data_IF_980164269391
#
_entry.id   IF_980164269391
#
_cell.length_a   1.000
_cell.length_b   1.000
_cell.length_c   1.000
_cell.angle_alpha   90.00
_cell.angle_beta   90.00
_cell.angle_gamma   90.00
#
_symmetry.space_group_name_H-M   'P 1'
#
loop_
_entity.id
_entity.type
_entity.pdbx_description
1 polymer ?
#
# COMPACT_ATOMS: atom_id res chain seq x y z
N UNK A 1 -8.30 -5.23 27.58
CA UNK A 1 -7.10 -4.54 27.47
C UNK A 1 -6.90 -3.78 26.38
N UNK A 2 -7.40 -2.70 26.31
CA UNK A 2 -6.96 -1.50 25.38
C UNK A 2 -6.27 -1.69 23.40
N UNK A 3 -6.95 -2.64 22.79
CA UNK A 3 -6.46 -2.74 21.48
C UNK A 3 -5.79 -1.29 20.78
N UNK A 4 -7.25 0.18 21.15
CA UNK A 4 -7.01 1.22 21.13
C UNK A 4 -5.88 1.88 21.61
N UNK A 5 -5.10 1.92 22.88
CA UNK A 5 -4.18 2.29 23.37
C UNK A 5 -2.99 1.95 22.48
N UNK A 6 -3.07 0.80 22.04
CA UNK A 6 -1.73 0.12 21.22
C UNK A 6 -1.74 0.63 19.83
N UNK A 7 -2.61 0.75 18.72
CA UNK A 7 -2.87 1.53 17.47
C UNK A 7 -2.41 3.04 18.28
N UNK A 8 -3.08 4.01 19.07
CA UNK A 8 -2.50 5.20 19.41
C UNK A 8 -1.11 5.37 20.23
N UNK A 9 -0.54 4.36 20.48
CA UNK A 9 0.37 4.59 21.01
C UNK A 9 1.86 5.04 19.33
N UNK A 10 1.51 3.87 18.35
CA UNK A 10 2.11 3.95 17.33
C UNK A 10 1.89 5.29 16.40
N UNK A 11 1.09 5.76 16.64
CA UNK A 11 0.52 7.12 16.19
C UNK A 11 1.35 8.16 16.72
N UNK A 12 1.64 8.21 17.80
CA UNK A 12 2.57 8.95 18.79
C UNK A 12 4.07 8.83 18.87
N UNK A 13 4.80 7.88 18.49
CA UNK A 13 5.59 7.96 19.05
C UNK A 13 6.91 8.33 17.74
N UNK A 14 7.19 9.51 17.98
CA UNK A 14 8.79 10.00 17.08
C UNK A 14 9.59 8.83 17.06
N UNK A 15 10.00 8.49 16.17
CA UNK A 15 10.72 7.23 15.73
C UNK A 15 12.16 7.68 15.29
N UNK A 16 12.50 7.40 17.04
CA UNK A 16 14.07 7.70 17.39
C UNK A 16 14.73 5.78 17.85
N UNK A 17 14.17 5.37 18.64
CA UNK A 17 15.23 3.80 19.00
C UNK A 17 14.64 2.87 18.91
N UNK A 18 13.58 2.05 18.19
CA UNK A 18 13.06 0.79 18.55
C UNK A 18 12.99 0.11 16.90
N UNK A 19 14.50 -0.11 16.56
CA UNK A 19 14.55 -1.18 15.32
C UNK A 19 14.85 -2.53 15.38
N UNK A 20 15.27 -2.76 16.40
CA UNK A 20 15.86 -4.42 16.72
C UNK A 20 14.72 -5.58 17.65
N UNK A 21 13.55 -4.78 18.18
CA UNK A 21 12.87 -5.62 18.91
C UNK A 21 11.78 -5.61 19.00
N UNK A 22 10.86 -5.56 17.73
CA UNK A 22 9.61 -4.85 17.24
C UNK A 22 9.46 -5.72 15.81
N UNK A 23 8.62 -6.88 16.23
CA UNK A 23 8.22 -7.58 14.71
C UNK A 23 7.79 -6.34 13.84
N UNK A 24 8.08 -6.55 12.53
CA UNK A 24 7.63 -5.93 11.47
C UNK A 24 6.10 -5.16 11.94
N UNK A 25 6.38 -3.66 11.61
CA UNK A 25 5.29 -2.92 11.93
C UNK A 25 4.28 -2.66 10.90
N UNK A 26 4.39 -2.90 9.41
CA UNK A 26 3.61 -3.60 8.58
C UNK A 26 3.01 -5.30 9.25
N UNK A 27 3.32 -6.01 9.40
CA UNK A 27 2.77 -7.66 10.32
C UNK A 27 1.88 -6.98 11.32
N UNK A 28 2.86 -6.04 11.96
CA UNK A 28 2.02 -5.94 13.14
C UNK A 28 0.23 -5.19 13.12
N UNK A 29 0.51 -4.43 11.49
CA UNK A 29 -0.66 -3.32 11.53
C UNK A 29 -1.92 -4.62 10.46
N UNK A 30 -1.28 -5.25 10.04
CA UNK A 30 -2.41 -6.21 8.87
C UNK A 30 -2.82 -7.15 10.00
N UNK A 31 -2.03 -7.94 11.59
CA UNK A 31 -2.75 -8.51 12.32
C UNK A 31 -3.99 -7.66 13.22
N UNK A 32 -3.61 -6.32 13.30
CA UNK A 32 -4.95 -5.57 13.99
C UNK A 32 -6.08 -5.44 13.33
N UNK A 33 -5.72 -5.03 11.67
CA UNK A 33 -6.36 -4.45 10.66
C UNK A 33 -7.51 -6.34 10.69
N UNK A 34 -7.05 -7.37 11.01
CA UNK A 34 -7.64 -8.89 11.07
C UNK A 34 -8.58 -9.09 12.19
N UNK A 35 -7.84 -8.64 13.57
CA UNK A 35 -8.28 -8.57 14.44
C UNK A 35 -9.81 -7.79 14.42
N UNK A 36 -9.88 -6.19 13.91
CA UNK A 36 -10.36 -5.44 14.13
C UNK A 36 -11.71 -6.20 13.01
N UNK A 37 -11.48 -7.31 11.87
CA UNK A 37 -12.26 -7.36 10.97
C UNK A 37 -13.54 -8.47 11.71
N UNK A 38 -12.36 -9.15 12.63
CA UNK A 38 -13.07 -10.28 13.31
C UNK A 38 -14.30 -9.93 14.21
N UNK A 39 -13.80 -8.63 14.95
CA UNK A 39 -14.57 -7.84 15.92
C UNK A 39 -16.04 -6.81 15.63
N UNK A 40 -15.56 -6.58 13.80
CA UNK A 40 -16.69 -6.39 13.31
C UNK A 40 -17.75 -7.58 12.95
N UNK A 41 -17.10 -8.45 12.69
CA UNK A 41 -18.32 -9.73 12.18
C UNK A 41 -18.96 -10.06 13.44
N UNK A 42 -18.34 -10.60 14.52
CA UNK A 42 -18.97 -10.79 15.89
C UNK A 42 -19.93 -9.26 16.46
N UNK A 43 -19.72 -7.92 15.93
CA UNK A 43 -20.69 -6.69 16.22
C UNK A 43 -22.10 -6.71 16.04
N UNK A 44 -21.68 -7.22 13.50
CA UNK A 44 -22.24 -7.48 12.69
C UNK A 44 -23.73 -8.58 13.61
N UNK A 45 -23.29 -9.62 14.48
CA UNK A 45 -23.96 -10.81 14.07
C UNK A 45 -24.72 -10.26 15.53
N UNK A 46 -23.98 -9.34 16.93
CA UNK A 46 -24.64 -8.75 17.92
C UNK A 46 -25.60 -8.18 17.27
N UNK A 47 -25.78 -7.09 16.38
CA UNK A 47 -26.14 -6.25 16.14
C UNK A 47 -27.85 -6.98 15.34
N UNK A 48 -27.66 -7.64 14.68
CA UNK A 48 -28.55 -8.32 13.81
C UNK A 48 -29.32 -9.21 14.80
N UNK A 49 -28.75 -9.73 15.90
CA UNK A 49 -29.20 -10.55 17.01
C UNK A 49 -30.43 -9.68 17.63
N UNK A 50 -30.02 -8.08 18.24
CA UNK A 50 -30.60 -7.68 19.03
C UNK A 50 -31.98 -6.57 18.27
N UNK A 51 -30.99 -6.58 16.76
CA UNK A 51 -32.13 -6.06 15.76
C UNK A 51 -33.40 -6.84 15.80
N UNK A 52 -33.21 -8.41 15.63
CA UNK A 52 -34.41 -9.74 15.47
C UNK A 52 -35.46 -9.64 16.83
N UNK A 53 -34.85 -9.20 17.93
CA UNK A 53 -35.70 -9.01 18.92
C UNK A 53 -36.41 -7.89 18.95
N UNK A 54 -35.68 -6.55 18.69
CA UNK A 54 -36.95 -5.66 18.53
C UNK A 54 -38.47 -5.72 17.36
N UNK A 55 -37.77 -6.21 16.53
CA UNK A 55 -38.99 -6.97 15.46
C UNK A 55 -39.41 -8.02 16.04
N UNK A 56 -39.36 -8.74 16.45
CA UNK A 56 -39.66 -9.84 17.38
C UNK A 56 -41.05 -8.92 18.31
N UNK A 57 -40.54 -8.26 19.10
CA UNK A 57 -41.62 -7.30 20.17
C UNK A 57 -42.31 -6.84 19.27
N UNK A 58 -41.80 -5.98 18.40
CA UNK A 58 -42.62 -5.26 17.65
C UNK A 58 -44.08 -6.23 16.83
N UNK A 59 -43.31 -7.11 16.34
CA UNK A 59 -44.38 -8.08 15.61
C UNK A 59 -45.76 -8.41 16.91
N UNK A 60 -45.01 -9.27 18.13
CA UNK A 60 -45.75 -9.50 18.94
C UNK A 60 -46.78 -8.49 19.39
N UNK A 61 -46.44 -6.87 19.30
CA UNK A 61 -46.98 -6.05 19.78
C UNK A 61 -48.21 -5.47 18.83
N UNK A 62 -48.46 -5.84 17.45
CA UNK A 62 -48.80 -5.28 16.71
C UNK A 62 -50.02 -6.82 16.70
N UNK A 63 -49.53 -7.44 16.63
CA UNK A 63 -50.78 -8.94 16.66
C UNK A 63 -51.54 -8.60 18.01
N UNK A 64 -50.90 -8.13 19.48
CA UNK A 64 -51.68 -7.86 20.39
C UNK A 64 -52.90 -6.83 19.89
N UNK A 65 -52.42 -5.42 19.51
CA UNK A 65 -53.45 -4.77 19.00
C UNK A 65 -54.01 -4.99 18.18
N UNK A 66 -54.32 -5.82 17.28
CA UNK A 66 -55.34 -6.41 16.63
C UNK A 66 -56.21 -7.09 17.37
N UNK A 67 -55.82 -8.14 18.11
CA UNK A 67 -55.89 -9.26 18.90
C UNK A 67 -57.09 -7.80 19.72
N UNK A 68 -57.20 -6.82 20.73
CA UNK A 68 -57.48 -5.89 21.16
C UNK A 68 -58.88 -5.14 20.52
N UNK A 69 -58.11 -4.64 19.19
CA UNK A 69 -59.49 -4.18 18.19
C UNK A 69 -60.30 -4.95 18.25
N UNK A 70 -60.13 -6.18 17.90
CA UNK A 70 -61.33 -7.30 17.69
C UNK A 70 -61.55 -7.80 18.50
N UNK A 71 -61.31 -7.69 19.87
CA UNK A 71 -62.21 -7.33 21.24
C UNK A 71 -63.09 -6.46 21.47
N UNK A 72 -62.49 -5.45 20.66
CA UNK A 72 -63.38 -4.56 20.97
C UNK A 72 -64.41 -4.05 19.84
N UNK A 73 -64.61 -4.81 18.91
CA UNK A 73 -65.55 -4.89 17.69
C UNK A 73 -66.24 -5.85 18.27
N UNK A 74 -66.19 -6.83 18.61
CA UNK A 74 -66.93 -7.95 19.21
C UNK A 74 -67.68 -7.55 20.58
N UNK A 75 -67.59 -6.88 21.21
CA UNK A 75 -67.96 -5.75 22.26
C UNK A 75 -69.46 -5.23 21.68
N UNK A 76 -68.54 -4.28 20.82
CA UNK A 76 -70.43 -3.58 20.12
C UNK A 76 -70.77 -4.26 19.56
N UNK A 77 -70.22 -5.12 18.88
CA UNK A 77 -71.76 -6.40 18.24
C UNK A 77 -72.29 -7.33 18.74
N UNK A 78 -71.77 -7.26 20.43
CA UNK A 78 -73.21 -8.17 21.24
C UNK A 78 -73.95 -6.88 21.07
N UNK A 79 -73.58 -5.73 21.38
CA UNK A 79 -74.71 -4.56 22.17
C UNK A 79 -75.52 -4.19 20.76
N UNK A 80 -75.58 -4.12 19.66
CA UNK A 80 -75.92 -3.88 18.33
C UNK A 80 -77.04 -5.58 18.71
N UNK A 81 -76.22 -6.75 18.74
CA UNK A 81 -77.17 -7.79 18.71
C UNK A 81 -78.06 -7.86 19.59
N UNK A 82 -78.12 -6.65 20.85
CA UNK A 82 -79.12 -7.09 21.96
C UNK A 82 -80.36 -5.90 21.61
N UNK A 83 -79.73 -4.85 20.83
CA UNK A 83 -80.27 -3.70 20.14
C UNK A 83 -81.30 -4.32 18.88
N UNK A 84 -81.20 -5.43 18.29
CA UNK A 84 -81.95 -5.90 17.38
C UNK A 84 -82.79 -7.11 17.72
N UNK A 85 -82.78 -7.44 19.20
CA UNK A 85 -83.35 -8.29 20.12
C UNK A 85 -82.78 -9.50 19.90
N UNK A 86 -81.43 -10.19 18.99
CA UNK A 86 -81.73 -11.92 19.27
C UNK A 86 -80.84 -12.26 20.21
N UNK A 87 -80.45 -10.95 21.22
CA UNK A 87 -79.85 -11.69 22.59
C UNK A 87 -80.59 -10.86 23.81
N UNK A 88 -80.23 -11.17 24.87
CA UNK A 88 -81.13 -10.43 25.69
C UNK A 88 -80.05 -9.49 26.31
N UNK A 89 -80.51 -8.18 26.56
CA UNK A 89 -79.48 -7.03 27.25
C UNK A 89 -78.75 -7.28 28.51
N UNK A 90 -79.06 -8.02 29.50
CA UNK A 90 -78.34 -8.30 30.01
C UNK A 90 -77.08 -9.67 29.33
N UNK A 91 -77.39 -10.26 28.56
CA UNK A 91 -76.36 -11.32 28.36
C UNK A 91 -75.31 -10.60 27.02
N UNK A 92 -75.84 -9.61 26.37
CA UNK A 92 -75.11 -8.69 26.09
C UNK A 92 -74.01 -7.80 26.86
N UNK A 93 -74.50 -7.49 27.65
CA UNK A 93 -73.69 -6.03 28.73
C UNK A 93 -72.87 -7.18 29.23
N UNK A 94 -73.03 -8.37 30.03
CA UNK A 94 -71.96 -9.33 30.90
C UNK A 94 -70.98 -9.61 29.42
N UNK A 95 -71.32 -10.20 28.33
CA UNK A 95 -70.11 -10.94 27.33
C UNK A 95 -68.98 -9.69 26.88
N UNK A 96 -70.19 -8.04 26.75
CA UNK A 96 -69.39 -6.73 26.69
C UNK A 96 -68.59 -7.06 27.15
N UNK A 97 -68.79 -6.37 28.53
CA UNK A 97 -67.61 -6.25 29.91
C UNK A 97 -66.52 -7.34 29.70
N UNK A 98 -67.20 -8.74 29.42
CA UNK A 98 -65.68 -9.64 29.67
C UNK A 98 -65.26 -9.34 28.29
N UNK A 99 -65.08 -8.97 26.98
CA UNK A 99 -64.63 -9.18 25.81
C UNK A 99 -63.96 -7.53 26.29
N UNK A 100 -63.93 -6.47 26.47
CA UNK A 100 -63.31 -5.29 27.34
C UNK A 100 -62.85 -5.75 28.48
N UNK A 101 -62.82 -6.22 29.58
CA UNK A 101 -61.74 -6.94 30.41
C UNK A 101 -60.62 -7.60 29.40
N UNK A 102 -61.25 -8.66 28.51
CA UNK A 102 -59.69 -8.72 27.63
C UNK A 102 -59.11 -7.89 26.82
N UNK A 103 -59.75 -7.14 26.48
CA UNK A 103 -59.08 -5.94 25.82
C UNK A 103 -58.00 -4.88 26.82
N UNK A 104 -58.74 -4.91 27.59
CA UNK A 104 -57.90 -4.11 28.85
C UNK A 104 -56.15 -4.95 29.37
N UNK A 105 -56.48 -5.95 29.34
CA UNK A 105 -55.76 -7.06 29.61
C UNK A 105 -54.43 -6.95 28.54
N UNK A 106 -55.15 -6.99 27.07
CA UNK A 106 -54.11 -7.11 26.23
C UNK A 106 -53.42 -5.41 25.79
N UNK A 107 -54.01 -4.57 26.70
CA UNK A 107 -53.00 -3.12 26.56
C UNK A 107 -52.05 -3.14 27.55
N UNK A 108 -52.38 -3.51 28.76
CA UNK A 108 -51.31 -3.60 29.67
C UNK A 108 -50.15 -4.78 29.04
N UNK A 109 -50.62 -5.24 28.62
CA UNK A 109 -49.13 -6.39 27.64
C UNK A 109 -48.79 -5.73 26.70
N UNK A 110 -49.33 -4.52 25.82
CA UNK A 110 -49.25 -4.00 24.61
C UNK A 110 -48.04 -2.74 25.24
N UNK A 111 -48.38 -2.23 26.46
CA UNK A 111 -47.61 -1.49 27.11
C UNK A 111 -46.12 -1.67 27.12
N UNK A 112 -45.96 -2.82 27.96
CA UNK A 112 -44.74 -3.35 28.27
C UNK A 112 -43.89 -3.97 26.78
N UNK A 113 -44.70 -5.01 26.26
CA UNK A 113 -43.97 -4.73 24.95
C UNK A 113 -43.56 -3.43 24.24
N UNK A 114 -44.38 -2.74 24.07
CA UNK A 114 -44.18 -0.85 23.68
C UNK A 114 -42.42 -0.42 24.38
N UNK A 115 -42.46 -0.59 25.92
CA UNK A 115 -41.29 -0.63 26.27
C UNK A 115 -40.25 -1.63 25.89
N UNK A 116 -40.38 -2.24 25.65
CA UNK A 116 -39.28 -3.47 25.04
C UNK A 116 -39.00 -3.27 23.70
N UNK A 117 -39.46 -3.17 22.74
CA UNK A 117 -39.29 -2.48 21.34
C UNK A 117 -38.65 -1.27 21.49
N UNK A 118 -38.72 -0.10 22.60
CA UNK A 118 -38.16 1.19 22.70
C UNK A 118 -36.73 0.94 23.36
N UNK A 119 -36.33 -0.22 24.40
CA UNK A 119 -34.86 -0.78 24.82
C UNK A 119 -34.40 -1.16 24.19
N UNK A 120 -35.01 -2.22 23.02
CA UNK A 120 -33.90 -3.19 22.04
C UNK A 120 -33.91 -2.06 20.88
N UNK A 121 -34.32 -1.38 20.18
CA UNK A 121 -34.46 -0.08 19.29
C UNK A 121 -32.83 0.27 19.66
N UNK A 122 -33.38 1.14 20.84
CA UNK A 122 -31.85 1.87 21.21
C UNK A 122 -30.68 0.88 21.34
N UNK A 123 -30.57 -0.25 22.01
CA UNK A 123 -29.79 -0.77 22.04
C UNK A 123 -29.30 -1.61 20.34
N UNK A 124 -30.07 -1.90 19.68
CA UNK A 124 -29.96 -1.90 18.15
C UNK A 124 -29.04 -0.61 17.58
N UNK A 125 -29.24 0.65 17.84
CA UNK A 125 -28.37 1.67 17.20
C UNK A 125 -27.59 1.85 17.45
N UNK A 126 -26.94 1.38 19.61
CA UNK A 126 -25.68 1.96 20.12
C UNK A 126 -24.86 1.17 19.55
N UNK A 127 -24.98 -0.68 19.42
CA UNK A 127 -24.28 -1.40 18.86
C UNK A 127 -24.38 -1.30 16.87
N UNK A 128 -25.17 -0.53 16.40
CA UNK A 128 -24.73 -0.15 14.58
C UNK A 128 -24.05 0.71 15.19
N UNK A 129 -24.07 2.04 15.52
CA UNK A 129 -22.56 3.35 15.49
C UNK A 129 -21.60 2.57 16.03
N UNK A 130 -21.41 1.62 16.98
CA UNK A 130 -19.97 0.94 17.01
C UNK A 130 -19.97 0.09 15.18
N UNK A 131 -20.43 -0.58 15.03
CA UNK A 131 -20.26 -1.27 14.19
C UNK A 131 -19.65 -0.10 12.95
N UNK A 132 -20.55 0.98 12.90
CA UNK A 132 -20.43 1.71 11.83
C UNK A 132 -18.27 2.56 12.29
N UNK A 133 -18.18 2.60 13.60
CA UNK A 133 -17.57 2.90 14.07
C UNK A 133 -15.86 2.15 13.82
N UNK A 134 -16.10 0.43 14.13
CA UNK A 134 -14.97 -0.38 13.41
C UNK A 134 -14.81 -0.35 12.38
N UNK A 135 -15.80 0.51 10.89
CA UNK A 135 -15.52 -0.48 9.31
C UNK A 135 -14.80 1.18 9.33
N UNK A 136 -15.31 2.18 9.62
CA UNK A 136 -14.49 3.26 9.57
C UNK A 136 -13.06 3.37 9.83
N UNK A 137 -13.24 2.74 10.52
CA UNK A 137 -11.49 2.54 11.33
C UNK A 137 -10.61 1.75 10.52
N UNK A 138 -11.42 0.32 10.24
CA UNK A 138 -10.94 -0.15 9.52
C UNK A 138 -10.56 0.31 8.00
N UNK A 139 -11.13 0.67 7.27
CA UNK A 139 -10.51 1.31 5.96
C UNK A 139 -9.57 2.67 6.32
N UNK A 140 -9.72 3.45 7.13
CA UNK A 140 -8.20 4.15 7.64
C UNK A 140 -6.88 3.55 7.58
N UNK A 141 -7.57 2.22 8.86
CA UNK A 141 -5.98 1.77 8.71
C UNK A 141 -5.40 0.90 7.61
N UNK A 142 -6.40 0.45 7.01
CA UNK A 142 -6.14 0.19 5.50
C UNK A 142 -5.35 0.65 4.57
N UNK A 143 -5.49 2.01 4.43
CA UNK A 143 -5.51 3.00 3.55
C UNK A 143 -3.51 3.73 4.54
N UNK A 144 -3.86 3.44 5.14
CA UNK A 144 -2.20 4.13 6.53
C UNK A 144 -1.56 2.93 5.92
N UNK A 145 -1.97 1.96 6.13
CA UNK A 145 -0.75 0.53 5.62
C UNK A 145 -0.31 0.30 4.26
N UNK A 146 -1.47 0.52 3.49
CA UNK A 146 -0.88 0.96 2.14
C UNK A 146 0.04 1.45 2.05
N UNK A 147 -0.13 3.04 2.18
CA UNK A 147 0.88 4.13 2.64
C UNK A 147 2.06 3.58 2.96
N UNK A 148 2.17 3.31 4.10
CA UNK A 148 2.85 2.53 4.91
C UNK A 148 3.89 1.35 4.78
N UNK A 149 3.51 0.77 3.24
CA UNK A 149 4.09 -0.76 2.65
C UNK A 149 4.42 0.21 1.33
N UNK A 150 4.26 1.37 0.93
CA UNK A 150 4.68 1.74 -0.16
C UNK A 150 6.06 2.85 -0.02
N UNK A 151 5.93 3.69 1.02
CA UNK A 151 7.38 4.07 2.08
C UNK A 151 8.19 3.26 2.23
N UNK A 152 7.86 2.16 2.80
CA UNK A 152 8.94 1.00 3.14
C UNK A 152 9.84 0.45 2.42
N UNK A 153 8.74 0.39 0.93
CA UNK A 153 9.24 -0.03 -0.35
C UNK A 153 10.60 1.00 -1.18
N UNK A 154 10.11 1.99 -0.82
CA UNK A 154 10.97 3.25 -1.48
C UNK A 154 11.93 3.74 -0.86
N UNK A 155 12.16 3.58 0.26
CA UNK A 155 13.16 3.37 1.41
C UNK A 155 13.89 2.03 1.09
N UNK A 156 13.72 1.37 0.63
CA UNK A 156 14.00 0.05 0.59
C UNK A 156 15.32 0.12 -0.65
N UNK A 157 14.64 0.58 -1.60
CA UNK A 157 14.81 0.95 -2.95
C UNK A 157 16.02 1.82 -2.87
N UNK A 158 16.24 3.12 -2.35
CA UNK A 158 16.57 3.98 -2.14
C UNK A 158 17.71 3.60 -1.17
N UNK A 159 17.79 2.73 0.05
CA UNK A 159 19.11 2.58 0.81
C UNK A 159 19.40 1.09 -0.23
N UNK A 160 19.33 0.75 -1.34
CA UNK A 160 19.96 -0.01 -1.79
C UNK A 160 20.69 0.42 -3.20
N UNK A 161 19.94 1.59 -3.75
CA UNK A 161 20.77 2.71 -4.58
C UNK A 161 21.98 3.19 -4.18
N UNK A 162 21.60 3.61 -2.58
CA UNK A 162 22.90 4.37 -1.75
C UNK A 162 24.04 3.77 -1.86
N UNK A 163 23.46 2.18 -1.68
CA UNK A 163 24.58 1.37 -0.83
C UNK A 163 25.40 0.71 -2.41
N UNK A 164 24.60 0.67 -3.44
CA UNK A 164 25.14 0.83 -4.90
C UNK A 164 26.60 1.28 -5.12
N UNK A 165 25.89 3.07 -5.04
CA UNK A 165 26.86 4.23 -5.61
C UNK A 165 27.88 4.35 -4.16
N UNK A 166 27.91 3.71 -2.85
CA UNK A 166 28.95 3.92 -2.14
C UNK A 166 29.84 3.08 -2.70
N UNK A 167 29.51 1.72 -3.22
CA UNK A 167 30.46 1.06 -3.45
C UNK A 167 31.16 1.05 -4.83
N UNK A 168 30.60 2.36 -5.72
CA UNK A 168 31.15 2.43 -6.72
C UNK A 168 32.06 3.37 -6.80
N UNK A 169 32.17 4.31 -5.50
CA UNK A 169 32.79 5.80 -5.81
C UNK A 169 34.53 5.24 -4.20
N UNK A 170 34.39 4.29 -4.04
CA UNK A 170 35.22 3.56 -3.08
C UNK A 170 36.61 3.20 -3.63
N UNK A 171 36.67 2.95 -4.73
CA UNK A 171 38.10 2.09 -5.49
C UNK A 171 38.12 1.91 -7.36
N UNK A 172 36.67 1.27 -7.50
CA UNK A 172 37.21 0.67 -9.09
C UNK A 172 36.94 1.52 -10.06
N UNK A 173 36.27 2.70 -10.64
CA UNK A 173 36.32 3.77 -11.21
C UNK A 173 37.60 4.70 -11.34
N UNK A 174 38.44 5.22 -10.09
CA UNK A 174 39.28 5.54 -9.58
C UNK A 174 40.79 4.58 -10.45
N UNK A 175 40.52 3.52 -9.91
CA UNK A 175 41.86 2.77 -10.39
C UNK A 175 41.59 2.28 -12.10
N UNK A 176 40.11 2.15 -12.26
CA UNK A 176 40.43 1.91 -14.24
C UNK A 176 40.79 3.20 -14.51
N UNK A 177 40.69 4.13 -14.16
CA UNK A 177 41.06 5.49 -14.77
C UNK A 177 42.38 5.52 -15.04
N UNK A 178 43.22 5.05 -13.59
CA UNK A 178 44.87 5.02 -13.58
C UNK A 178 45.16 4.14 -14.31
N UNK A 179 44.45 2.77 -14.08
CA UNK A 179 45.29 1.42 -15.43
C UNK A 179 44.99 2.13 -16.58
N UNK A 180 43.48 2.61 -16.93
CA UNK A 180 43.42 3.54 -18.72
C UNK A 180 45.16 4.00 -18.85
N UNK A 181 45.00 5.22 -18.24
CA UNK A 181 46.08 6.25 -17.81
C UNK A 181 47.51 5.88 -18.23
N UNK A 182 48.18 4.72 -17.20
CA UNK A 182 49.22 4.11 -17.15
C UNK A 182 49.57 3.23 -18.62
N UNK A 183 48.40 2.49 -18.81
CA UNK A 183 48.71 1.94 -20.21
C UNK A 183 48.29 2.90 -21.59
N UNK A 184 47.98 3.96 -21.20
CA UNK A 184 48.26 5.07 -22.59
C UNK A 184 49.50 5.25 -22.21
N UNK A 185 50.07 5.79 -21.11
CA UNK A 185 51.13 5.87 -21.41
C UNK A 185 52.41 5.20 -21.60
N UNK A 186 52.13 3.83 -21.62
CA UNK A 186 52.52 2.76 -21.68
C UNK A 186 53.11 2.36 -23.27
N UNK A 187 51.84 2.49 -23.91
CA UNK A 187 51.57 2.60 -25.64
C UNK A 187 52.32 3.60 -26.10
N UNK A 188 52.04 5.19 -25.30
CA UNK A 188 53.41 6.14 -25.97
C UNK A 188 53.92 6.13 -26.23
N UNK A 189 54.79 5.38 -24.99
CA UNK A 189 56.30 5.20 -24.69
C UNK A 189 56.78 3.68 -25.79
N UNK A 190 55.80 2.70 -26.03
CA UNK A 190 55.97 2.00 -26.92
C UNK A 190 56.32 2.58 -28.86
N UNK A 191 55.32 3.36 -28.65
CA UNK A 191 55.30 4.42 -29.98
C UNK A 191 56.45 5.36 -30.34
N UNK A 192 56.93 5.88 -29.29
CA UNK A 192 58.08 6.48 -29.38
C UNK A 192 59.15 5.97 -29.41
N UNK A 193 59.49 4.81 -28.85
CA UNK A 193 60.38 3.86 -29.03
C UNK A 193 60.48 3.01 -30.69
N UNK A 194 59.58 2.40 -30.43
CA UNK A 194 59.34 2.04 -32.33
C UNK A 194 59.65 3.21 -33.10
N UNK A 195 59.26 4.94 -33.18
CA UNK A 195 59.76 5.80 -33.85
C UNK A 195 61.43 6.15 -33.70
N UNK A 196 62.17 5.86 -32.79
CA UNK A 196 63.24 6.01 -32.27
C UNK A 196 64.21 4.69 -33.14
N UNK A 197 63.41 3.56 -33.17
CA UNK A 197 64.00 2.33 -33.74
C UNK A 197 64.10 2.55 -35.52
N UNK A 198 63.00 3.04 -35.81
CA UNK A 198 62.93 3.88 -37.18
C UNK A 198 64.18 4.56 -37.76
N UNK A 199 64.48 5.75 -36.79
CA UNK A 199 65.80 6.32 -37.23
C UNK A 199 66.85 5.64 -36.85
N UNK A 200 67.07 4.82 -36.29
CA UNK A 200 68.23 3.90 -36.07
C UNK A 200 68.38 2.54 -37.21
N UNK A 201 67.80 2.45 -37.81
CA UNK A 201 67.84 1.72 -39.18
C UNK A 201 68.47 2.18 -40.08
N UNK A 202 69.11 2.71 -40.00
CA UNK A 202 70.31 3.06 -41.74
C UNK A 202 71.34 1.80 -41.12
N UNK A 203 71.21 0.79 -42.11
CA UNK A 203 72.22 0.01 -41.89
C UNK A 203 73.78 0.27 -42.82
N UNK A 204 74.71 -0.27 -41.93
CA UNK A 204 76.15 -0.09 -42.62
C UNK A 204 76.13 0.01 -44.41
N UNK A 205 74.94 -1.03 -44.61
CA UNK A 205 75.39 -0.58 -45.97
C UNK A 205 74.32 0.47 -46.69
N UNK A 206 73.79 1.20 -46.17
CA UNK A 206 73.19 2.57 -47.10
C UNK A 206 74.19 3.54 -46.41
N UNK A 207 74.96 3.35 -44.99
CA UNK A 207 75.76 4.46 -45.21
C UNK A 207 77.06 4.16 -46.30
N UNK A 208 77.42 3.20 -46.38
CA UNK A 208 78.33 2.46 -47.91
C UNK A 208 78.08 3.15 -48.85
N UNK A 209 76.19 3.08 -49.15
CA UNK A 209 75.79 3.36 -50.52
C UNK A 209 75.71 4.50 -50.26
N UNK A 210 75.46 5.78 -49.52
CA UNK A 210 75.95 7.03 -49.66
C UNK A 210 76.97 7.44 -49.84
N UNK A 211 78.17 7.06 -48.88
CA UNK A 211 79.34 7.48 -49.42
C UNK A 211 79.82 6.92 -50.51
N UNK A 212 79.66 6.07 -51.63
CA UNK A 212 80.24 5.65 -52.62
C UNK A 212 79.41 6.37 -53.78
N UNK A 213 77.92 6.85 -53.57
CA UNK A 213 77.40 7.90 -54.57
C UNK A 213 78.28 9.34 -54.55
N UNK A 214 79.19 9.85 -53.53
CA UNK A 214 79.84 11.24 -53.71
C UNK A 214 81.05 10.86 -54.30
N UNK A 215 81.77 9.68 -54.40
CA UNK A 215 82.93 9.12 -55.34
C UNK A 215 82.92 9.34 -56.73
N UNK A 216 81.65 8.83 -57.28
CA UNK A 216 81.69 8.49 -58.40
C UNK A 216 80.74 9.77 -59.58
N UNK A 217 80.43 10.79 -58.73
CA UNK A 217 80.27 11.66 -59.27
C UNK A 217 81.18 12.68 -59.34
N UNK A 218 82.24 12.81 -58.54
CA UNK A 218 83.00 13.63 -58.33
C UNK A 218 84.21 13.27 -59.46
N UNK A 219 84.33 11.92 -59.62
CA UNK A 219 85.30 11.13 -60.79
C UNK A 219 84.68 11.59 -61.75
N UNK A 220 83.25 11.66 -61.97
CA UNK A 220 82.73 11.90 -63.25
C UNK A 220 82.44 13.23 -63.53
N UNK A 221 82.79 14.23 -62.35
CA UNK A 221 83.00 15.79 -62.61
C UNK A 221 84.01 15.89 -63.09
N UNK A 222 85.37 15.47 -62.53
CA UNK A 222 86.77 15.93 -63.03
C UNK A 222 87.11 15.18 -64.23
N UNK A 223 86.43 14.05 -64.57
CA UNK A 223 86.93 13.68 -66.22
C UNK A 223 86.22 14.58 -67.14
N UNK A 224 84.94 14.89 -66.58
CA UNK A 224 84.38 16.27 -67.73
C UNK A 224 84.87 17.23 -67.80
N UNK A 225 85.42 18.04 -66.35
CA UNK A 225 86.01 19.20 -66.51
C UNK A 225 87.51 18.91 -67.67
N UNK A 226 88.20 17.84 -67.21
CA UNK A 226 89.04 16.97 -68.30
C UNK A 226 88.89 17.38 -69.52
N UNK A 227 87.71 16.83 -70.04
CA UNK A 227 87.20 17.13 -71.35
C UNK A 227 87.29 18.51 -72.19
N UNK A 228 86.31 18.98 -70.79
CA UNK A 228 85.89 20.71 -71.21
C UNK A 228 87.83 21.73 -71.30
N UNK A 229 88.57 21.05 -70.46
CA UNK A 229 90.22 21.69 -70.86
C UNK A 229 90.67 21.31 -72.10
N UNK A 230 90.72 20.36 -72.54
CA UNK A 230 90.89 19.93 -73.84
C UNK A 230 90.67 20.33 -75.02
N UNK A 231 89.32 21.01 -74.99
CA UNK A 231 88.91 21.21 -76.04
C UNK A 231 88.42 23.60 -76.45
N UNK A 232 89.07 23.89 -75.41
CA UNK A 232 89.08 25.35 -75.07
C UNK A 232 90.63 25.46 -75.40
N UNK A 233 91.93 24.68 -75.63
CA UNK A 233 93.11 24.30 -76.35
C UNK A 233 93.48 24.29 -77.79
N UNK A 234 92.03 24.23 -78.52
CA UNK A 234 92.49 24.16 -80.17
C UNK A 234 91.29 25.37 -80.38
#
# INVERSE_FOLDING_TARGET
>A
MNIFKRIFRIGQAEIHSVVEKMEDPIKMTEQGIREMREDLNQSLEAYAKVKAMAIRSQNSMDKKKEDATDYERKAILLLEKAERNEITREQAENLAKEALGLKNQLQEEISELENQVIIHEKSANEVHKNVEILKFNINKWENELTTLKARVKVADATKQVNKQMAKIDANSTISMLERMKAKVEEDEALAQAYGSLADHSKSADDEINDTLKGDLIQNELDALKLKIKAKDQE
#
